data_IF_147476522679
#
_entry.id   IF_147476522679
#
_cell.length_a   1.000
_cell.length_b   1.000
_cell.length_c   1.000
_cell.angle_alpha   90.00
_cell.angle_beta   90.00
_cell.angle_gamma   90.00
#
_symmetry.space_group_name_H-M   'P 1'
#
loop_
_entity.id
_entity.type
_entity.pdbx_description
1 polymer ?
#
# COMPACT_ATOMS: atom_id res chain seq x y z
N UNK A 1 50.63 -2.43 -64.16
CA UNK A 1 50.05 -1.91 -65.37
C UNK A 1 49.01 -1.22 -64.75
N UNK A 2 48.47 0.13 -64.77
CA UNK A 2 47.45 0.83 -65.41
C UNK A 2 46.44 0.62 -65.01
N UNK A 3 46.08 1.45 -64.31
CA UNK A 3 45.89 3.74 -64.44
C UNK A 3 44.51 3.79 -63.38
N UNK A 4 44.47 4.56 -63.17
CA UNK A 4 43.43 6.12 -62.52
C UNK A 4 42.22 5.91 -63.09
N UNK A 5 40.93 6.10 -62.51
CA UNK A 5 40.07 6.95 -62.59
C UNK A 5 39.66 7.78 -61.69
N UNK A 6 39.71 9.09 -60.49
CA UNK A 6 38.82 9.42 -59.81
C UNK A 6 37.44 10.02 -60.88
N UNK A 7 36.35 9.57 -60.14
CA UNK A 7 34.99 10.77 -60.90
C UNK A 7 34.52 11.35 -59.60
N UNK A 8 34.64 13.13 -59.61
CA UNK A 8 34.37 13.84 -58.67
C UNK A 8 33.01 13.76 -58.86
N UNK A 9 32.30 13.52 -57.28
CA UNK A 9 30.68 13.99 -57.29
C UNK A 9 30.84 15.69 -56.96
N UNK A 10 30.39 16.49 -57.76
CA UNK A 10 29.70 17.62 -57.47
C UNK A 10 28.58 18.08 -56.44
N UNK A 11 28.70 18.34 -55.43
CA UNK A 11 27.93 18.81 -54.77
C UNK A 11 27.21 19.92 -55.03
N UNK A 12 25.99 20.11 -55.25
CA UNK A 12 24.93 20.93 -55.23
C UNK A 12 24.18 21.22 -54.24
N UNK A 13 24.98 22.41 -53.20
CA UNK A 13 24.72 22.65 -51.93
C UNK A 13 23.19 23.54 -52.73
N UNK A 14 21.66 23.31 -52.29
CA UNK A 14 21.34 24.28 -52.08
C UNK A 14 20.61 24.99 -50.74
N UNK A 15 20.71 26.06 -51.00
CA UNK A 15 20.68 26.72 -49.92
C UNK A 15 19.35 27.51 -49.95
N UNK A 16 18.45 26.68 -48.72
CA UNK A 16 16.84 27.19 -48.08
C UNK A 16 17.33 28.16 -47.44
N UNK A 17 17.29 29.68 -47.80
CA UNK A 17 17.04 30.54 -46.68
C UNK A 17 15.67 30.41 -45.55
N UNK A 18 16.32 29.92 -44.70
CA UNK A 18 14.86 29.26 -43.61
C UNK A 18 14.95 30.94 -42.92
N UNK A 19 13.43 31.72 -43.25
CA UNK A 19 13.86 33.14 -41.99
C UNK A 19 13.16 32.54 -40.91
N UNK A 20 13.76 32.58 -39.56
CA UNK A 20 13.21 32.32 -38.71
C UNK A 20 12.74 33.32 -38.25
N UNK A 21 11.35 33.50 -38.42
CA UNK A 21 10.25 34.68 -37.47
C UNK A 21 10.29 34.27 -36.02
N UNK A 22 11.30 34.89 -35.47
CA UNK A 22 10.93 35.12 -33.75
C UNK A 22 9.98 35.71 -33.29
N UNK A 23 8.97 35.14 -33.41
CA UNK A 23 7.66 35.21 -33.11
C UNK A 23 7.74 35.32 -31.19
N UNK A 24 8.27 36.29 -30.62
CA UNK A 24 7.77 36.12 -29.05
C UNK A 24 6.28 35.37 -28.59
N UNK A 25 6.00 34.23 -29.46
CA UNK A 25 4.73 34.05 -27.97
C UNK A 25 4.74 34.33 -26.45
N UNK A 26 4.11 35.15 -26.67
CA UNK A 26 3.81 35.64 -25.18
C UNK A 26 3.06 34.72 -24.47
N UNK A 27 3.73 33.82 -23.23
CA UNK A 27 2.79 32.80 -22.84
C UNK A 27 1.89 33.07 -22.33
N UNK A 28 0.44 33.00 -21.95
CA UNK A 28 -0.61 33.71 -21.05
C UNK A 28 0.32 33.54 -19.66
N UNK A 29 0.44 34.73 -18.73
CA UNK A 29 0.91 34.39 -17.25
C UNK A 29 -0.20 33.09 -17.18
N UNK A 30 0.34 32.26 -16.17
CA UNK A 30 -0.85 30.91 -15.90
C UNK A 30 -1.15 31.90 -14.63
N UNK A 31 -2.31 31.94 -14.73
CA UNK A 31 -3.17 32.61 -13.55
C UNK A 31 -3.25 31.44 -12.44
N UNK A 32 -2.62 31.94 -11.54
CA UNK A 32 -2.77 30.98 -10.26
C UNK A 32 -3.84 30.63 -9.81
N UNK A 33 -4.87 29.63 -10.02
CA UNK A 33 -5.90 29.89 -9.57
C UNK A 33 -6.24 30.45 -8.24
N UNK A 34 -7.41 30.97 -7.51
CA UNK A 34 -7.33 30.98 -6.23
C UNK A 34 -7.55 30.37 -5.20
N UNK A 35 -6.64 30.35 -3.92
CA UNK A 35 -6.67 28.78 -3.24
C UNK A 35 -8.02 28.67 -2.79
N UNK A 36 -8.11 27.32 -2.71
CA UNK A 36 -9.67 26.48 -2.26
C UNK A 36 -9.56 25.90 -1.36
N UNK A 37 -8.96 25.61 -0.06
CA UNK A 37 -8.72 25.68 1.18
C UNK A 37 -7.98 26.66 2.36
N UNK A 38 -8.02 26.17 3.64
CA UNK A 38 -7.74 26.75 4.52
C UNK A 38 -6.84 26.15 5.39
N UNK A 39 -5.56 26.02 5.45
CA UNK A 39 -4.84 25.01 6.42
C UNK A 39 -4.48 25.96 7.65
N UNK A 40 -5.43 26.04 8.85
CA UNK A 40 -4.88 26.78 10.18
C UNK A 40 -4.81 28.40 9.90
N UNK A 41 -6.31 28.41 8.92
CA UNK A 41 -6.54 30.43 8.43
C UNK A 41 -5.50 30.20 7.31
N UNK A 42 -4.57 30.17 7.09
CA UNK A 42 -3.45 29.77 6.22
C UNK A 42 -4.12 29.32 4.27
N UNK A 43 -4.86 30.61 3.18
CA UNK A 43 -5.04 29.97 2.46
C UNK A 43 -3.51 29.10 1.13
N UNK A 44 -4.30 27.88 0.85
CA UNK A 44 -3.75 27.06 0.32
C UNK A 44 -4.15 26.17 -1.15
N UNK A 45 -3.71 25.54 -1.82
CA UNK A 45 -4.27 24.47 -2.79
C UNK A 45 -4.25 23.12 -2.29
N UNK A 46 -5.68 22.50 -2.25
CA UNK A 46 -5.23 21.18 -2.39
C UNK A 46 -5.15 20.62 -3.83
N UNK A 47 -3.84 20.02 -3.98
CA UNK A 47 -3.44 19.13 -4.86
C UNK A 47 -4.00 18.33 -4.94
N UNK A 48 -5.09 17.88 -6.27
CA UNK A 48 -5.33 16.85 -6.08
C UNK A 48 -4.66 15.51 -6.09
N UNK A 49 -4.81 14.61 -5.42
CA UNK A 49 -4.54 13.29 -5.31
C UNK A 49 -4.95 12.48 -6.29
N UNK A 50 -4.30 11.87 -7.12
CA UNK A 50 -4.94 10.74 -8.02
C UNK A 50 -5.71 9.85 -7.41
N UNK A 51 -6.93 9.51 -7.32
CA UNK A 51 -7.29 7.81 -7.13
C UNK A 51 -6.33 7.15 -7.39
N UNK A 52 -5.85 5.87 -6.72
CA UNK A 52 -5.11 4.85 -6.86
C UNK A 52 -5.95 3.95 -8.07
N UNK A 53 -5.47 3.36 -8.87
CA UNK A 53 -6.10 2.64 -9.54
C UNK A 53 -7.23 1.34 -9.15
N UNK A 54 -8.05 0.62 -9.65
CA UNK A 54 -8.25 -0.36 -8.82
C UNK A 54 -8.22 -1.31 -8.88
N UNK A 55 -6.77 -1.77 -9.46
CA UNK A 55 -5.56 -2.82 -8.96
C UNK A 55 -4.26 -2.42 -8.86
N UNK A 56 -3.48 -3.45 -8.24
CA UNK A 56 -1.51 -3.07 -8.32
C UNK A 56 -0.90 -4.44 -8.14
N UNK A 57 0.24 -3.76 -8.69
CA UNK A 57 1.51 -5.03 -8.31
C UNK A 57 2.56 -4.83 -7.85
N UNK A 58 2.74 -2.95 -7.52
CA UNK A 58 3.70 -2.59 -7.36
C UNK A 58 3.97 -3.13 -5.79
N UNK A 59 5.21 -3.71 -5.72
CA UNK A 59 5.95 -4.36 -4.50
C UNK A 59 5.51 -3.26 -2.66
N UNK A 60 5.23 -3.93 -1.91
CA UNK A 60 5.24 -3.64 -0.69
C UNK A 60 6.48 -3.73 0.38
N UNK A 61 7.49 -2.63 -0.14
CA UNK A 61 8.00 -2.90 1.06
C UNK A 61 8.00 -2.32 3.02
N UNK A 62 8.38 -2.62 3.57
CA UNK A 62 8.68 -2.13 4.82
C UNK A 62 7.63 -2.32 5.91
N UNK A 63 7.51 -2.07 6.60
CA UNK A 63 6.27 -1.90 8.30
C UNK A 63 5.34 -1.34 7.45
N UNK A 64 4.14 -1.31 7.39
CA UNK A 64 3.35 -0.84 6.64
C UNK A 64 2.08 -1.96 6.13
N UNK A 65 0.47 -1.33 6.73
CA UNK A 65 -0.55 -2.19 5.68
C UNK A 65 -0.47 -2.91 4.64
N UNK A 66 -0.30 -4.23 4.28
CA UNK A 66 -0.34 -4.99 2.86
C UNK A 66 1.35 -5.33 2.62
N UNK A 67 2.67 -5.21 3.40
CA UNK A 67 3.65 -5.77 3.55
C UNK A 67 3.51 -6.67 4.14
N UNK A 68 4.67 -7.71 3.78
CA UNK A 68 5.00 -9.29 4.14
C UNK A 68 5.52 -8.97 5.70
N UNK A 69 4.80 -10.07 6.50
CA UNK A 69 5.15 -10.45 7.80
C UNK A 69 5.66 -11.76 7.76
N UNK A 70 7.19 -12.42 8.52
CA UNK A 70 6.74 -13.68 8.68
C UNK A 70 6.74 -13.98 10.03
N UNK A 71 6.46 -14.91 10.27
CA UNK A 71 6.67 -15.92 11.58
C UNK A 71 7.02 -17.14 11.80
N UNK A 72 6.89 -17.93 12.39
CA UNK A 72 7.71 -19.45 12.50
C UNK A 72 6.59 -20.42 11.96
N UNK A 73 5.25 -19.67 11.99
CA UNK A 73 3.87 -20.66 11.90
C UNK A 73 4.71 -20.12 9.96
N UNK A 74 4.76 -19.28 9.31
CA UNK A 74 4.40 -18.91 7.86
C UNK A 74 4.43 -17.70 7.45
N UNK A 75 4.30 -17.24 6.25
CA UNK A 75 4.62 -15.81 5.66
C UNK A 75 2.92 -15.30 5.45
N UNK A 76 2.81 -13.69 6.33
CA UNK A 76 1.22 -13.29 6.06
C UNK A 76 1.46 -12.15 5.34
N UNK A 77 0.75 -11.22 5.96
CA UNK A 77 0.21 -9.48 5.38
C UNK A 77 -0.21 -8.92 6.78
N UNK A 78 0.58 -7.85 6.97
CA UNK A 78 0.83 -6.87 7.90
C UNK A 78 -1.34 -6.16 7.38
N UNK A 79 -1.29 -5.85 8.27
CA UNK A 79 -3.27 -5.11 8.66
C UNK A 79 -2.48 -3.47 9.03
N UNK A 80 -3.36 -3.10 10.09
CA UNK A 80 -2.95 -1.76 10.18
C UNK A 80 -2.06 -1.31 11.61
N UNK A 81 -1.64 0.24 11.17
CA UNK A 81 -1.11 0.30 12.34
C UNK A 81 -2.04 0.69 13.48
N UNK A 82 -1.68 0.13 15.04
CA UNK A 82 -2.25 0.93 15.87
C UNK A 82 -1.06 1.67 16.57
N UNK A 83 -1.94 2.53 17.94
CA UNK A 83 -1.24 3.69 18.97
C UNK A 83 -1.38 2.64 20.40
N UNK A 84 -0.89 2.27 20.60
CA UNK A 84 -1.23 1.23 22.17
C UNK A 84 -1.44 2.82 23.74
N UNK A 85 -2.17 2.29 24.32
CA UNK A 85 -2.19 3.00 25.82
C UNK A 85 -0.65 3.80 26.61
N UNK A 86 -0.04 2.12 25.94
CA UNK A 86 1.74 2.15 26.99
C UNK A 86 2.35 3.09 26.15
N UNK A 87 2.31 3.84 24.94
CA UNK A 87 2.65 4.58 24.02
C UNK A 87 3.62 3.86 23.10
N UNK A 88 2.99 2.76 23.41
CA UNK A 88 3.89 1.48 21.99
C UNK A 88 2.60 1.84 20.86
N UNK A 89 4.21 1.46 19.52
CA UNK A 89 3.39 1.37 18.24
C UNK A 89 2.56 -0.38 18.40
N UNK A 90 1.71 -0.34 17.51
CA UNK A 90 1.64 -1.99 17.60
C UNK A 90 0.50 -1.73 15.69
N UNK A 91 1.18 -3.10 14.86
CA UNK A 91 0.48 -3.25 13.59
C UNK A 91 0.64 -5.28 13.81
N UNK A 92 -0.97 -4.69 13.19
CA UNK A 92 -1.77 -6.40 13.09
C UNK A 92 -1.50 -7.15 12.26
N UNK A 93 -1.72 -8.50 12.16
CA UNK A 93 -1.91 -9.31 11.18
C UNK A 93 -2.95 -10.41 11.68
N UNK A 94 -3.39 -11.60 11.01
CA UNK A 94 -4.16 -12.36 11.29
C UNK A 94 -3.70 -13.23 12.42
N UNK A 95 -4.61 -14.02 13.28
CA UNK A 95 -4.64 -14.76 14.60
C UNK A 95 -3.80 -16.03 13.79
N UNK A 96 -3.92 -16.80 12.97
CA UNK A 96 -3.67 -17.80 12.64
C UNK A 96 -2.19 -17.92 12.12
N UNK A 97 -1.89 -16.40 11.43
CA UNK A 97 -0.33 -16.15 11.45
C UNK A 97 0.69 -16.28 12.37
N UNK A 98 -0.19 -16.74 13.75
CA UNK A 98 1.16 -16.79 14.79
C UNK A 98 0.74 -18.17 15.29
N UNK A 99 -0.95 -18.48 15.65
CA UNK A 99 -1.22 -19.57 16.15
C UNK A 99 -1.33 -20.72 15.34
N UNK A 100 -1.28 -20.39 14.15
CA UNK A 100 -1.48 -21.74 13.49
C UNK A 100 -2.29 -22.21 13.01
N UNK A 101 -2.87 -23.93 12.40
CA UNK A 101 -4.14 -23.74 12.27
C UNK A 101 -4.16 -25.38 13.45
N UNK A 102 -5.28 -25.55 13.84
CA UNK A 102 -5.82 -26.58 14.58
C UNK A 102 -5.51 -27.72 14.06
N UNK A 103 -4.88 -28.71 14.25
CA UNK A 103 -4.90 -29.99 13.62
C UNK A 103 -6.16 -30.94 13.30
N UNK A 104 -7.22 -30.39 13.53
CA UNK A 104 -8.52 -30.87 13.59
C UNK A 104 -9.25 -29.94 12.33
N UNK A 105 -8.29 -28.90 12.12
CA UNK A 105 -9.40 -27.45 11.45
C UNK A 105 -9.86 -26.59 13.01
N UNK A 106 -10.05 -25.50 12.27
CA UNK A 106 -11.15 -24.46 13.43
C UNK A 106 -9.77 -24.03 14.31
N UNK A 107 -10.61 -23.21 15.52
CA UNK A 107 -10.10 -22.44 16.62
C UNK A 107 -9.68 -23.18 17.27
N UNK A 108 -8.31 -21.87 17.64
CA UNK A 108 -7.00 -22.29 18.67
C UNK A 108 -7.23 -21.73 19.74
N UNK A 109 -7.94 -20.65 20.04
CA UNK A 109 -7.98 -19.73 21.43
C UNK A 109 -7.37 -18.74 21.12
N UNK A 110 -6.93 -18.18 22.14
CA UNK A 110 -6.60 -16.29 22.17
C UNK A 110 -5.36 -16.80 23.20
N UNK A 111 -4.22 -16.08 22.71
CA UNK A 111 -2.81 -15.67 23.85
C UNK A 111 -2.77 -14.29 23.86
N UNK A 112 -1.82 -14.25 25.00
CA UNK A 112 -1.36 -12.43 25.18
C UNK A 112 0.10 -13.13 25.41
N UNK A 113 1.03 -12.76 25.16
CA UNK A 113 2.31 -12.56 25.58
C UNK A 113 3.28 -11.53 26.56
N UNK A 114 3.60 -11.96 27.67
CA UNK A 114 4.27 -10.20 28.16
C UNK A 114 5.20 -9.84 27.25
N UNK A 115 6.00 -8.46 27.77
CA UNK A 115 7.04 -7.76 27.08
C UNK A 115 8.02 -8.79 26.62
N UNK A 116 8.92 -9.39 26.00
CA UNK A 116 9.84 -9.86 25.64
C UNK A 116 10.01 -11.59 25.75
N UNK A 117 8.73 -11.91 25.84
CA UNK A 117 8.31 -13.54 25.68
C UNK A 117 7.66 -13.63 24.42
N UNK A 118 7.07 -12.53 23.67
CA UNK A 118 6.40 -12.79 22.17
C UNK A 118 6.83 -12.93 20.98
N UNK A 119 6.67 -14.55 20.48
CA UNK A 119 7.18 -14.90 19.17
C UNK A 119 8.07 -13.97 18.23
N UNK A 120 8.96 -13.40 17.19
CA UNK A 120 9.50 -12.95 16.67
C UNK A 120 8.25 -12.58 15.54
N UNK A 121 8.08 -11.21 15.35
CA UNK A 121 7.85 -10.98 13.37
C UNK A 121 8.97 -10.47 13.12
N UNK A 122 9.18 -10.82 11.36
CA UNK A 122 9.92 -10.38 10.92
C UNK A 122 9.39 -10.03 9.20
N UNK A 123 10.19 -8.75 8.91
CA UNK A 123 9.56 -8.28 7.63
C UNK A 123 9.88 -9.67 6.18
N UNK A 124 9.76 -8.82 5.18
CA UNK A 124 9.87 -9.65 3.91
C UNK A 124 11.34 -10.14 3.96
N UNK A 125 12.28 -9.36 4.44
CA UNK A 125 13.71 -9.45 4.20
C UNK A 125 13.94 -10.66 5.09
N UNK A 126 13.23 -11.04 6.23
CA UNK A 126 14.12 -11.58 7.55
C UNK A 126 14.18 -10.61 9.12
N UNK A 127 14.54 -9.43 8.65
CA UNK A 127 15.05 -8.56 9.30
C UNK A 127 13.80 -8.56 10.74
N UNK A 128 14.23 -8.78 11.99
CA UNK A 128 13.18 -8.55 12.93
C UNK A 128 12.58 -7.16 13.18
N UNK A 129 11.41 -7.04 13.65
CA UNK A 129 10.58 -5.87 12.98
C UNK A 129 9.84 -5.52 14.97
N UNK A 130 9.82 -6.55 15.55
CA UNK A 130 8.81 -6.85 16.65
C UNK A 130 8.71 -8.48 17.26
N UNK A 131 7.98 -8.04 18.09
CA UNK A 131 7.23 -9.49 18.91
C UNK A 131 5.70 -9.44 18.97
N UNK A 132 4.97 -10.67 18.76
CA UNK A 132 3.71 -10.62 19.14
C UNK A 132 3.17 -10.47 20.05
N UNK A 133 2.20 -9.61 20.52
CA UNK A 133 2.06 -9.07 22.13
C UNK A 133 0.20 -10.06 22.27
N UNK A 134 -0.26 -10.58 21.40
CA UNK A 134 -1.77 -10.78 21.50
C UNK A 134 -1.89 -11.46 20.10
N UNK A 135 -2.71 -12.69 20.02
CA UNK A 135 -3.54 -13.07 19.14
C UNK A 135 -4.77 -13.74 19.52
N UNK A 136 -5.59 -13.52 18.69
CA UNK A 136 -7.28 -14.54 18.81
C UNK A 136 -7.29 -15.17 17.11
N UNK A 137 -7.36 -16.50 17.34
CA UNK A 137 -8.23 -17.52 16.05
C UNK A 137 -9.29 -17.96 17.15
N UNK A 138 -10.53 -17.65 16.99
CA UNK A 138 -11.80 -17.95 16.99
C UNK A 138 -12.81 -17.26 16.96
N UNK A 139 -13.56 -18.04 15.48
CA UNK A 139 -14.55 -17.52 14.85
C UNK A 139 -15.79 -16.67 15.86
N UNK A 140 -15.63 -15.29 15.71
CA UNK A 140 -15.39 -15.00 13.81
C UNK A 140 -14.08 -14.31 13.88
N UNK A 141 -13.38 -14.39 14.94
CA UNK A 141 -11.97 -13.10 15.24
C UNK A 141 -11.13 -14.44 14.99
N UNK A 142 -9.99 -13.85 13.88
CA UNK A 142 -8.94 -13.85 13.30
C UNK A 142 -8.27 -12.96 13.70
N UNK A 143 -7.35 -12.57 14.47
CA UNK A 143 -6.65 -10.85 14.89
C UNK A 143 -5.37 -11.65 15.69
N UNK A 144 -4.39 -10.38 15.46
CA UNK A 144 -3.30 -10.66 15.93
C UNK A 144 -2.77 -8.83 16.17
N UNK A 145 -1.62 -8.86 17.28
CA UNK A 145 -0.86 -7.43 17.16
C UNK A 145 0.48 -8.28 17.32
N UNK A 146 1.48 -7.45 17.01
CA UNK A 146 2.87 -7.35 16.61
C UNK A 146 3.39 -5.87 17.23
N UNK A 147 3.86 -5.94 18.64
CA UNK A 147 4.54 -4.95 19.29
C UNK A 147 5.74 -4.69 18.44
N UNK A 148 5.93 -3.43 17.97
CA UNK A 148 7.10 -2.86 17.37
C UNK A 148 8.01 -2.53 18.27
N UNK A 149 9.41 -3.07 17.55
CA UNK A 149 10.61 -2.61 18.01
C UNK A 149 11.28 -1.38 18.01
N UNK A 150 11.61 -0.23 19.24
CA UNK A 150 11.74 0.64 19.12
C UNK A 150 12.64 0.92 17.80
N UNK A 151 12.76 2.11 17.10
CA UNK A 151 13.77 2.28 16.19
C UNK A 151 13.36 1.62 14.41
N UNK A 152 12.39 0.73 14.72
CA UNK A 152 11.66 0.27 13.37
C UNK A 152 10.86 1.59 12.57
N UNK A 153 10.84 1.85 11.14
CA UNK A 153 10.53 2.40 10.84
C UNK A 153 8.70 1.80 10.64
N UNK A 154 7.42 2.34 10.71
CA UNK A 154 6.57 2.35 10.38
C UNK A 154 5.94 3.30 9.75
N UNK A 155 5.17 2.59 8.89
CA UNK A 155 3.92 4.10 7.79
C UNK A 155 2.70 3.29 8.06
N UNK A 156 1.65 4.18 8.55
CA UNK A 156 0.32 3.86 8.51
C UNK A 156 -0.21 3.90 7.28
N UNK A 157 0.30 3.72 6.04
CA UNK A 157 -0.50 4.22 4.83
C UNK A 157 -0.39 2.46 3.97
N UNK A 158 -1.63 2.04 4.02
CA UNK A 158 -1.74 0.99 2.96
C UNK A 158 -0.83 0.99 1.50
N UNK A 159 -0.05 -0.13 1.17
CA UNK A 159 0.06 -0.07 0.17
C UNK A 159 -0.52 -0.15 -1.28
N UNK A 160 -0.11 0.39 -2.75
CA UNK A 160 -1.06 0.70 -3.53
C UNK A 160 -2.25 2.43 -2.88
N UNK A 161 -3.39 1.78 -2.16
CA UNK A 161 -4.28 2.58 -1.82
C UNK A 161 -4.11 4.24 -1.06
N UNK A 162 -2.71 4.12 -0.20
CA UNK A 162 -2.16 5.25 0.84
C UNK A 162 -3.89 4.77 1.33
N UNK A 163 -4.02 6.04 2.61
CA UNK A 163 -4.63 5.75 3.44
C UNK A 163 -4.27 4.51 5.05
N UNK A 164 -5.64 3.85 5.84
CA UNK A 164 -6.58 4.63 6.61
C UNK A 164 -6.22 6.16 6.65
N UNK A 165 -6.96 6.30 6.81
CA UNK A 165 -7.39 8.12 7.51
C UNK A 165 -7.98 7.93 8.55
N UNK A 166 -8.38 6.73 9.16
CA UNK A 166 -9.43 6.51 10.34
C UNK A 166 -9.81 5.59 10.55
N UNK A 167 -10.66 4.62 11.22
CA UNK A 167 -11.51 3.59 11.71
C UNK A 167 -12.84 3.87 11.13
N UNK A 168 -13.55 3.10 10.46
CA UNK A 168 -14.66 3.29 9.87
C UNK A 168 -16.17 2.59 10.92
N UNK A 169 -16.78 2.96 11.48
CA UNK A 169 -17.67 2.38 12.30
C UNK A 169 -19.09 2.09 11.28
N UNK A 170 -19.29 2.60 10.46
CA UNK A 170 -20.52 3.01 9.39
C UNK A 170 -20.62 1.10 8.99
N UNK A 171 -22.51 0.69 9.21
CA UNK A 171 -22.58 -0.15 8.58
C UNK A 171 -24.04 0.15 7.82
N UNK A 172 -23.68 0.65 6.54
CA UNK A 172 -24.50 0.49 5.25
C UNK A 172 -24.76 -0.22 4.69
N UNK A 173 -26.01 -0.19 4.19
CA UNK A 173 -26.83 -1.20 3.33
C UNK A 173 -26.28 -1.38 2.07
N UNK A 174 -26.35 0.04 1.68
CA UNK A 174 -25.73 0.49 0.13
C UNK A 174 -24.18 0.18 -0.22
N UNK A 175 -24.29 0.13 -1.48
CA UNK A 175 -22.78 -0.47 -2.68
C UNK A 175 -21.90 0.19 -1.85
N UNK A 176 -20.90 -0.61 -1.14
CA UNK A 176 -19.56 0.04 -0.93
C UNK A 176 -18.41 -0.50 -1.64
N UNK A 177 -17.38 0.22 -1.77
CA UNK A 177 -16.00 0.26 -2.39
C UNK A 177 -15.06 0.31 -1.52
N UNK A 178 -14.99 -1.03 -1.58
CA UNK A 178 -13.53 -1.82 -0.72
C UNK A 178 -12.27 -1.75 -1.17
N UNK A 179 -11.31 -1.52 -0.58
CA UNK A 179 -9.49 -1.83 -0.84
C UNK A 179 -9.25 -2.34 -0.18
N UNK A 180 -8.77 -3.55 -0.40
CA UNK A 180 -7.50 -4.66 -0.17
C UNK A 180 -6.60 -4.86 -0.57
N UNK A 181 -5.20 -4.59 0.45
CA UNK A 181 -4.14 -4.94 -0.01
C UNK A 181 -3.21 -6.28 0.71
N UNK A 182 -3.06 -7.36 0.00
CA UNK A 182 -2.65 -8.42 0.52
C UNK A 182 -1.90 -9.50 0.20
N UNK A 183 -0.93 -10.56 0.36
CA UNK A 183 -0.05 -11.30 -0.43
C UNK A 183 -0.45 -12.76 -0.35
N UNK A 184 -1.86 -13.28 0.41
CA UNK A 184 -2.10 -14.34 1.00
C UNK A 184 -2.31 -15.57 0.11
N UNK A 185 -1.84 -16.13 0.81
CA UNK A 185 -1.41 -17.84 -0.23
C UNK A 185 -3.13 -18.10 -0.39
N UNK A 186 -3.93 -17.97 0.53
CA UNK A 186 -5.27 -18.62 0.87
C UNK A 186 -6.48 -18.09 -0.58
N UNK A 187 -6.06 -17.08 -1.42
CA UNK A 187 -6.61 -16.01 -2.30
C UNK A 187 -6.47 -16.59 -3.59
N UNK A 188 -5.22 -17.73 -3.70
CA UNK A 188 -5.10 -17.74 -5.09
C UNK A 188 -3.96 -17.04 -5.52
N UNK A 189 -3.75 -17.15 -6.69
CA UNK A 189 -2.80 -16.25 -7.67
C UNK A 189 -3.52 -15.22 -8.01
N UNK A 190 -3.77 -13.59 -7.14
CA UNK A 190 -4.58 -12.80 -7.26
C UNK A 190 -3.52 -11.66 -7.49
N UNK A 191 -3.53 -10.69 -8.18
CA UNK A 191 -3.23 -8.95 -7.67
C UNK A 191 -3.00 -8.76 -6.38
N UNK A 192 -1.96 -8.25 -5.43
CA UNK A 192 -1.42 -8.10 -4.08
C UNK A 192 -3.33 -6.35 -3.86
N UNK A 193 -2.92 -5.55 -4.63
CA UNK A 193 -3.81 -4.44 -4.64
C UNK A 193 -5.52 -4.56 -5.27
N UNK A 194 -6.24 -5.04 -4.62
CA UNK A 194 -7.35 -4.97 -5.49
C UNK A 194 -8.61 -4.24 -4.52
N UNK A 195 -9.82 -4.03 -5.42
CA UNK A 195 -10.77 -3.41 -5.62
C UNK A 195 -12.02 -4.00 -5.49
N UNK A 196 -12.97 -4.01 -4.50
CA UNK A 196 -14.13 -4.92 -4.55
C UNK A 196 -15.27 -4.28 -3.97
N UNK A 197 -16.50 -4.78 -4.14
CA UNK A 197 -17.68 -4.14 -3.68
C UNK A 197 -18.90 -4.83 -2.97
N UNK A 198 -18.64 -4.50 -1.80
CA UNK A 198 -19.77 -5.00 -0.84
C UNK A 198 -21.15 -4.06 -1.02
N UNK A 199 -22.13 -5.65 -0.97
CA UNK A 199 -23.71 -5.24 -1.07
C UNK A 199 -24.31 -4.47 0.09
N UNK A 200 -23.43 -3.82 0.83
CA UNK A 200 -23.22 -3.35 2.35
C UNK A 200 -22.51 -3.70 3.38
N UNK A 201 -22.33 -3.50 4.46
CA UNK A 201 -21.75 -4.13 5.44
C UNK A 201 -22.35 -3.73 7.05
N UNK A 202 -23.67 -4.59 7.01
CA UNK A 202 -24.73 -4.97 7.99
C UNK A 202 -24.14 -5.20 9.32
N UNK A 203 -22.58 -6.22 8.60
CA UNK A 203 -22.41 -6.89 10.11
C UNK A 203 -21.33 -6.21 10.36
N UNK A 204 -20.74 -6.14 11.58
CA UNK A 204 -19.29 -5.81 12.36
C UNK A 204 -18.03 -6.52 12.18
N UNK A 205 -18.65 -8.11 11.81
CA UNK A 205 -17.47 -8.86 11.88
C UNK A 205 -17.63 -9.85 10.46
N UNK A 206 -18.01 -9.65 9.67
CA UNK A 206 -18.40 -9.95 8.48
C UNK A 206 -18.91 -8.98 7.20
N UNK A 207 -17.76 -8.49 6.40
CA UNK A 207 -18.05 -8.04 5.16
C UNK A 207 -18.05 -8.93 3.91
N UNK A 208 -19.03 -8.96 3.01
CA UNK A 208 -18.69 -9.74 1.72
C UNK A 208 -19.03 -8.97 0.80
N UNK A 209 -17.18 -9.07 0.10
CA UNK A 209 -17.12 -8.46 -1.60
C UNK A 209 -16.66 -9.36 -2.31
N UNK A 210 -17.35 -8.80 -3.88
CA UNK A 210 -16.75 -9.30 -5.03
C UNK A 210 -15.99 -8.88 -5.73
N UNK A 211 -15.02 -9.19 -6.19
CA UNK A 211 -14.13 -8.22 -6.79
C UNK A 211 -12.47 -8.90 -6.68
#
# INVERSE_FOLDING_TARGET
MRKHALVAAAFVALAVAVTAQAGLHRRPASRIPPPNWTLGGVPTWLIEVPTAAPVGVTACPGVRPGAIVNSDVGQCTFNFVFAGSDGRTYIGTAGHCILGASPFGGDVGEMSWAPGTGPVAQDAGGARIGEFAYAILLDPKDFSLIRVDPGVAVSPQVCHFGGPTGINADTPSDLVVLHHYGNGVGVGSVLPARTALAAGMPSPDHVFAQG
#
